data_IF_277628539613
#
_entry.id   IF_277628539613
#
_cell.length_a   1.000
_cell.length_b   1.000
_cell.length_c   1.000
_cell.angle_alpha   90.00
_cell.angle_beta   90.00
_cell.angle_gamma   90.00
#
_symmetry.space_group_name_H-M   'P 1'
#
loop_
_entity.id
_entity.type
_entity.pdbx_description
1 polymer ?
#
# COMPACT_ATOMS: atom_id res chain seq x y z
N UNK A 1 -9.09 10.18 10.98
CA UNK A 1 -9.02 10.10 9.58
C UNK A 1 -7.11 9.61 8.13
N UNK A 2 -6.69 10.48 8.72
CA UNK A 2 -5.13 10.38 8.21
C UNK A 2 -4.78 8.83 8.27
N UNK A 3 -4.44 7.96 9.12
CA UNK A 3 -4.21 6.44 9.40
C UNK A 3 -5.42 5.62 8.62
N UNK A 4 -6.44 5.96 8.60
CA UNK A 4 -7.48 5.36 8.03
C UNK A 4 -7.59 5.31 6.32
N UNK A 5 -7.27 6.29 6.15
CA UNK A 5 -6.98 6.45 4.79
C UNK A 5 -6.11 5.57 4.11
N UNK A 6 -4.70 5.80 4.81
CA UNK A 6 -3.37 4.77 4.32
C UNK A 6 -3.96 3.25 5.00
N UNK A 7 -4.73 3.31 5.84
CA UNK A 7 -4.98 1.90 5.45
C UNK A 7 -5.96 1.03 4.92
N UNK A 8 -7.08 2.00 3.93
CA UNK A 8 -8.06 1.60 3.12
C UNK A 8 -6.65 1.76 1.27
N UNK A 9 -6.08 2.84 1.31
CA UNK A 9 -5.02 2.91 0.14
C UNK A 9 -4.11 1.10 0.04
N UNK A 10 -3.29 1.17 1.12
CA UNK A 10 -3.33 -0.27 1.06
C UNK A 10 -3.51 -1.36 0.49
N UNK A 11 -4.93 -1.56 1.60
CA UNK A 11 -5.80 -2.61 1.44
C UNK A 11 -6.30 -2.67 -0.03
N UNK A 12 -6.42 -1.56 -0.69
CA UNK A 12 -7.12 -1.08 -2.37
C UNK A 12 -6.06 -1.76 -3.17
N UNK A 13 -4.38 -1.27 -3.31
CA UNK A 13 -3.03 -1.86 -4.12
C UNK A 13 -3.43 -3.43 -3.17
N UNK A 14 -3.29 -3.75 -1.95
CA UNK A 14 -3.40 -5.48 -2.05
C UNK A 14 -4.50 -6.35 -2.41
N UNK A 15 -5.46 -5.39 -2.69
CA UNK A 15 -6.63 -6.08 -3.32
C UNK A 15 -6.58 -6.52 -4.85
N UNK A 16 -5.89 -5.61 -5.53
CA UNK A 16 -5.57 -5.82 -6.79
C UNK A 16 -4.52 -6.61 -7.00
N UNK A 17 -3.65 -6.83 -6.35
CA UNK A 17 -1.96 -7.34 -6.26
C UNK A 17 -1.85 -8.51 -5.78
N UNK A 18 -3.08 -9.41 -4.71
CA UNK A 18 -2.78 -10.24 -4.10
C UNK A 18 -3.44 -11.46 -4.62
N UNK A 19 -2.38 -12.31 -5.51
CA UNK A 19 -3.24 -12.90 -6.55
C UNK A 19 -4.11 -14.45 -6.61
N UNK A 20 -3.91 -14.39 -5.38
CA UNK A 20 -4.44 -15.97 -4.60
C UNK A 20 -5.32 -15.80 -4.53
N UNK A 21 -6.01 -16.79 -3.53
CA UNK A 21 -7.44 -17.14 -3.11
C UNK A 21 -7.43 -15.65 -1.81
N UNK A 22 -8.34 -15.02 -2.14
CA UNK A 22 -8.42 -13.61 -1.08
C UNK A 22 -9.92 -13.73 -0.57
N UNK A 23 -10.51 -13.32 0.47
CA UNK A 23 -11.54 -13.14 0.72
C UNK A 23 -12.15 -11.62 1.02
N UNK A 24 -13.03 -11.08 0.25
CA UNK A 24 -13.42 -9.82 -0.44
C UNK A 24 -13.51 -9.29 1.02
N UNK A 25 -14.25 -7.89 1.77
CA UNK A 25 -14.41 -7.71 2.13
C UNK A 25 -14.41 -5.83 1.92
N UNK A 26 -15.26 -4.94 2.66
CA UNK A 26 -15.41 -3.50 2.59
C UNK A 26 -14.45 -2.85 3.84
N UNK A 27 -14.29 -1.37 4.01
CA UNK A 27 -13.99 -0.30 5.12
C UNK A 27 -15.04 1.13 4.27
N UNK A 28 -14.93 1.85 5.01
CA UNK A 28 -15.52 2.90 4.79
C UNK A 28 -14.41 3.98 4.90
N UNK A 29 -14.36 5.27 4.81
CA UNK A 29 -13.03 5.90 4.80
C UNK A 29 -14.07 7.37 4.47
N UNK A 30 -14.34 8.33 5.32
CA UNK A 30 -14.87 9.75 5.25
C UNK A 30 -16.17 8.90 4.33
N UNK A 31 -16.34 8.87 3.49
CA UNK A 31 -17.72 8.75 2.47
C UNK A 31 -17.53 7.81 1.24
N UNK A 32 -15.80 7.06 1.29
CA UNK A 32 -15.91 6.22 0.14
C UNK A 32 -15.53 4.60 0.73
N UNK A 33 -16.34 3.95 -0.09
CA UNK A 33 -16.47 2.65 0.19
C UNK A 33 -15.19 2.02 -0.53
N UNK A 34 -13.92 1.12 0.25
CA UNK A 34 -12.72 0.70 -0.41
C UNK A 34 -12.83 -0.51 0.03
N UNK A 35 -12.50 -1.41 -1.16
CA UNK A 35 -12.05 -2.92 -1.05
C UNK A 35 -11.01 -3.25 -0.06
N UNK A 36 -11.29 -4.35 0.52
CA UNK A 36 -10.75 -5.16 1.78
C UNK A 36 -10.76 -6.59 1.42
N UNK A 37 -9.29 -6.92 1.94
CA UNK A 37 -8.96 -8.39 2.04
C UNK A 37 -9.38 -8.70 3.66
N UNK A 38 -10.91 -9.52 3.92
CA UNK A 38 -10.86 -10.14 5.54
C UNK A 38 -9.66 -11.09 5.66
N UNK A 39 -8.27 -10.92 5.51
CA UNK A 39 -7.54 -11.82 6.57
C UNK A 39 -6.59 -10.51 7.76
N UNK A 40 -6.93 -11.55 8.75
CA UNK A 40 -6.18 -11.09 9.74
C UNK A 40 -5.18 -10.59 9.93
N UNK A 41 -4.15 -11.44 9.29
CA UNK A 41 -2.61 -11.09 9.22
C UNK A 41 -2.34 -9.95 8.60
N UNK A 42 -3.19 -9.90 7.48
CA UNK A 42 -2.90 -8.59 6.74
C UNK A 42 -3.39 -6.97 7.39
N UNK A 43 -4.09 -7.50 7.98
CA UNK A 43 -4.92 -6.25 8.09
C UNK A 43 -3.96 -5.52 9.65
N UNK A 44 -3.49 -6.82 10.76
CA UNK A 44 -2.51 -6.29 11.50
C UNK A 44 -1.53 -5.15 10.86
N UNK A 45 -0.51 -6.20 10.41
CA UNK A 45 0.38 -5.47 9.07
C UNK A 45 0.11 -4.65 8.60
N UNK A 46 -0.84 -4.02 8.27
CA UNK A 46 -1.46 -3.16 7.36
C UNK A 46 -0.95 -1.57 8.29
N UNK A 47 -1.94 -2.27 9.72
CA UNK A 47 -2.41 -1.08 10.41
C UNK A 47 -0.72 -0.76 11.26
N UNK A 48 0.42 -1.82 11.57
CA UNK A 48 1.18 -1.61 11.77
C UNK A 48 2.05 -0.49 11.31
N UNK A 49 2.12 -0.63 9.55
CA UNK A 49 2.76 0.24 9.06
C UNK A 49 2.11 1.04 8.84
N UNK A 50 1.18 1.74 8.69
CA UNK A 50 0.14 3.11 8.82
C UNK A 50 0.64 3.85 10.19
N UNK A 51 0.66 2.70 10.84
CA UNK A 51 0.77 3.41 11.84
C UNK A 51 2.25 3.90 12.67
N UNK A 52 3.59 3.55 12.29
CA UNK A 52 4.59 3.49 12.09
C UNK A 52 5.00 4.77 11.67
N UNK A 53 4.58 4.74 10.48
CA UNK A 53 4.84 6.41 9.50
C UNK A 53 4.31 7.62 10.20
N UNK A 54 3.07 7.34 10.86
CA UNK A 54 2.32 8.05 11.54
C UNK A 54 3.33 8.53 12.76
N UNK A 55 3.77 7.70 13.15
CA UNK A 55 4.31 7.99 14.72
C UNK A 55 5.65 8.45 14.55
N UNK A 56 6.18 8.11 13.24
CA UNK A 56 7.74 8.25 12.81
C UNK A 56 7.72 9.88 12.34
N UNK A 57 7.28 10.06 11.51
CA UNK A 57 5.94 11.65 11.23
C UNK A 57 6.18 12.27 12.63
N UNK A 58 5.13 12.35 13.18
CA UNK A 58 5.08 13.17 14.84
C UNK A 58 6.25 13.42 15.58
N UNK A 59 7.36 12.41 15.68
CA UNK A 59 8.30 11.98 16.59
C UNK A 59 9.41 12.99 15.62
N UNK A 60 9.54 13.01 14.61
CA UNK A 60 10.77 13.62 13.46
C UNK A 60 10.18 15.18 13.37
N UNK A 61 9.25 15.74 14.05
CA UNK A 61 8.67 17.34 13.43
C UNK A 61 8.57 16.71 11.58
N UNK A 62 8.79 16.07 10.94
CA UNK A 62 8.68 16.16 9.59
C UNK A 62 7.44 16.22 8.87
N UNK A 63 6.64 16.88 8.38
CA UNK A 63 5.45 17.04 7.94
C UNK A 63 5.73 15.85 6.59
N UNK A 64 6.56 15.34 6.01
CA UNK A 64 6.30 14.20 5.04
C UNK A 64 6.81 12.66 5.18
N UNK A 65 6.42 11.74 5.19
CA UNK A 65 6.40 10.15 5.51
C UNK A 65 6.38 9.55 4.01
N UNK A 66 6.37 8.48 3.98
CA UNK A 66 6.32 7.37 2.71
C UNK A 66 5.97 6.34 3.14
N UNK A 67 5.00 5.26 2.70
CA UNK A 67 4.86 4.11 2.16
C UNK A 67 4.65 3.71 0.72
N UNK A 68 5.69 2.14 1.08
CA UNK A 68 6.20 1.81 -0.25
C UNK A 68 5.42 0.38 -0.24
N UNK A 69 4.66 -0.13 -1.09
CA UNK A 69 4.25 -1.52 -1.57
C UNK A 69 5.38 -2.08 -2.63
N UNK A 70 5.79 -3.02 -2.14
CA UNK A 70 6.81 -3.60 -3.56
C UNK A 70 6.24 -5.38 -3.86
N UNK A 71 5.61 -5.33 -5.08
CA UNK A 71 5.70 -6.66 -5.74
C UNK A 71 6.71 -7.43 -5.92
N UNK A 72 7.32 -8.41 -6.06
CA UNK A 72 8.12 -9.03 -6.85
C UNK A 72 8.13 -10.58 -7.65
N UNK A 73 9.06 -11.04 -8.27
CA UNK A 73 9.09 -12.17 -8.70
C UNK A 73 10.10 -13.13 -8.31
N UNK A 74 10.46 -14.31 -7.72
CA UNK A 74 11.46 -15.14 -7.35
C UNK A 74 12.09 -15.88 -8.34
N UNK A 75 12.58 -15.64 -9.43
CA UNK A 75 13.95 -15.82 -9.94
C UNK A 75 15.06 -16.45 -9.53
N UNK A 76 14.95 -17.67 -10.03
CA UNK A 76 16.32 -18.68 -9.74
C UNK A 76 17.38 -18.49 -11.25
N UNK A 77 18.35 -18.09 -10.54
CA UNK A 77 19.22 -17.39 -11.23
C UNK A 77 20.59 -18.84 -11.62
N UNK A 78 20.91 -19.85 -12.66
CA UNK A 78 21.47 -20.73 -12.93
C UNK A 78 22.44 -19.90 -12.90
N UNK A 79 23.70 -20.09 -12.39
CA UNK A 79 25.20 -20.15 -12.57
C UNK A 79 25.93 -21.68 -12.55
N UNK A 80 26.55 -21.74 -13.11
CA UNK A 80 27.66 -22.95 -14.02
C UNK A 80 27.79 -23.59 -12.96
N UNK A 81 28.02 -22.92 -11.73
CA UNK A 81 28.68 -23.41 -10.22
C UNK A 81 27.72 -23.60 -8.87
N UNK A 82 26.50 -22.50 -9.07
CA UNK A 82 25.54 -22.53 -8.15
C UNK A 82 24.24 -21.69 -8.53
N UNK A 83 23.30 -22.40 -7.52
CA UNK A 83 21.70 -21.25 -7.54
C UNK A 83 21.23 -20.82 -7.25
N UNK A 84 21.30 -19.31 -7.56
CA UNK A 84 20.39 -18.34 -6.04
C UNK A 84 19.44 -17.86 -6.45
N UNK A 85 18.67 -18.14 -5.56
CA UNK A 85 17.22 -17.81 -5.99
C UNK A 85 17.46 -15.92 -5.41
N UNK A 86 16.71 -15.48 -6.22
CA UNK A 86 16.82 -13.58 -6.16
C UNK A 86 15.08 -12.98 -6.04
N UNK A 87 14.86 -12.27 -5.65
CA UNK A 87 13.38 -11.46 -5.61
C UNK A 87 13.61 -10.54 -6.60
N UNK A 88 13.05 -10.27 -7.96
CA UNK A 88 13.14 -9.11 -8.90
C UNK A 88 11.76 -8.47 -8.73
N UNK A 89 11.26 -7.22 -8.33
CA UNK A 89 10.95 -6.57 -8.43
C UNK A 89 10.04 -6.08 -9.61
N UNK A 90 8.56 -6.11 -9.79
CA UNK A 90 8.58 -5.87 -11.34
C UNK A 90 7.26 -4.76 -10.80
N UNK A 91 6.49 -4.19 -9.59
CA UNK A 91 5.47 -3.47 -9.44
C UNK A 91 5.67 -2.62 -8.20
N UNK A 92 6.04 -1.40 -7.79
CA UNK A 92 6.10 -0.45 -6.76
C UNK A 92 4.82 0.84 -6.45
N UNK A 93 4.21 0.54 -5.14
CA UNK A 93 3.23 1.94 -4.92
C UNK A 93 4.15 2.58 -4.30
N UNK A 94 4.07 3.93 -4.60
CA UNK A 94 4.79 5.15 -3.44
C UNK A 94 3.74 5.90 -3.00
N UNK A 95 3.14 5.78 -1.91
CA UNK A 95 2.49 6.16 -1.25
C UNK A 95 3.02 7.59 -0.32
N UNK A 96 3.28 8.98 -0.92
CA UNK A 96 3.96 9.69 -0.16
C UNK A 96 2.93 11.11 0.69
N UNK A 97 2.86 11.06 1.44
CA UNK A 97 2.60 11.42 3.42
C UNK A 97 2.94 12.91 3.38
N UNK A 98 2.10 13.79 3.80
CA UNK A 98 2.22 15.17 3.88
C UNK A 98 0.95 15.43 4.86
N UNK A 99 1.78 15.43 6.04
CA UNK A 99 1.04 15.55 7.46
C UNK A 99 0.67 17.32 7.49
N UNK A 100 -0.24 17.57 7.69
CA UNK A 100 -1.07 18.74 8.06
C UNK A 100 -1.39 18.72 9.57
N UNK A 101 -1.12 20.64 9.97
CA UNK A 101 -0.80 20.73 11.08
C UNK A 101 -2.09 20.43 11.61
N UNK A 102 -2.54 19.68 13.17
CA UNK A 102 -3.54 20.17 14.06
C UNK A 102 -3.68 21.22 14.92
N UNK A 103 -4.59 21.71 15.47
CA UNK A 103 -5.82 21.63 15.02
C UNK A 103 -5.97 22.14 13.24
N UNK A 104 -6.93 21.91 12.70
CA UNK A 104 -7.59 22.84 11.44
C UNK A 104 -8.48 23.46 11.88
N UNK A 105 -8.49 24.47 12.05
CA UNK A 105 -9.59 25.15 12.02
C UNK A 105 -11.18 25.05 11.81
N UNK A 106 -12.04 25.21 12.64
CA UNK A 106 -12.92 24.75 12.56
C UNK A 106 -14.22 25.25 11.18
N UNK A 107 -13.43 26.74 10.73
CA UNK A 107 -13.79 27.32 9.59
C UNK A 107 -13.58 26.34 8.17
N UNK A 108 -12.52 25.96 8.35
CA UNK A 108 -11.73 24.95 7.41
C UNK A 108 -12.22 23.36 7.43
N UNK A 109 -12.47 22.41 8.48
CA UNK A 109 -12.75 21.54 8.82
C UNK A 109 -13.48 20.68 7.71
N UNK A 110 -14.21 21.25 7.15
CA UNK A 110 -15.29 20.84 6.03
C UNK A 110 -14.32 20.28 4.81
N UNK A 111 -13.78 22.09 4.47
CA UNK A 111 -13.07 21.86 3.23
C UNK A 111 -11.99 21.09 3.04
N UNK A 112 -11.43 20.98 4.22
CA UNK A 112 -10.17 19.90 4.58
C UNK A 112 -10.43 18.08 4.26
N UNK A 113 -12.21 18.01 5.21
CA UNK A 113 -12.48 16.67 5.19
C UNK A 113 -13.14 16.45 3.32
N UNK A 114 -13.84 17.42 2.66
CA UNK A 114 -13.80 17.51 1.35
C UNK A 114 -12.60 17.01 0.25
N UNK A 115 -11.62 17.61 0.97
CA UNK A 115 -10.23 17.44 0.26
C UNK A 115 -9.72 16.04 0.16
N UNK A 116 -9.78 15.89 1.37
CA UNK A 116 -8.78 14.62 2.08
C UNK A 116 -9.79 13.44 1.01
N UNK A 117 -11.48 13.53 1.03
CA UNK A 117 -12.52 12.73 0.40
C UNK A 117 -12.14 12.16 -1.18
N UNK A 118 -12.07 13.58 -1.61
CA UNK A 118 -11.29 13.69 -3.16
C UNK A 118 -10.18 12.82 -3.71
N UNK A 119 -9.46 13.52 -2.63
CA UNK A 119 -7.98 12.69 -2.78
C UNK A 119 -7.79 11.46 -2.78
N UNK A 120 -8.27 10.92 -2.10
CA UNK A 120 -8.45 9.34 -1.75
C UNK A 120 -9.59 8.70 -3.03
N UNK A 121 -10.62 9.28 -3.24
CA UNK A 121 -11.65 9.08 -4.70
C UNK A 121 -10.26 9.00 -5.62
N UNK A 122 -9.43 10.06 -6.01
CA UNK A 122 -8.99 10.02 -7.40
C UNK A 122 -7.17 9.04 -7.23
N UNK A 123 -7.19 8.42 -5.39
CA UNK A 123 -6.27 7.73 -5.59
C UNK A 123 -6.49 6.03 -5.51
N UNK A 124 -7.86 5.68 -5.33
CA UNK A 124 -7.98 4.62 -5.58
C UNK A 124 -8.70 4.30 -7.13
N UNK A 125 -9.16 5.49 -7.60
CA UNK A 125 -9.03 5.33 -9.64
C UNK A 125 -7.67 5.28 -10.12
N UNK A 126 -6.64 5.53 -9.56
CA UNK A 126 -5.66 5.60 -10.24
C UNK A 126 -5.03 3.80 -9.82
N UNK A 127 -5.27 3.44 -8.57
CA UNK A 127 -5.02 1.95 -8.49
C UNK A 127 -5.93 1.21 -9.64
N UNK A 128 -7.31 1.65 -9.65
CA UNK A 128 -8.21 0.48 -10.53
C UNK A 128 -8.04 0.62 -11.94
N UNK A 129 -7.73 2.13 -12.47
CA UNK A 129 -6.94 2.29 -13.63
C UNK A 129 -6.08 1.62 -14.42
N UNK A 130 -5.16 1.99 -13.60
CA UNK A 130 -3.49 1.22 -13.69
C UNK A 130 -3.82 -0.53 -13.92
N UNK A 131 -3.96 -0.98 -12.61
CA UNK A 131 -4.02 -2.96 -11.99
C UNK A 131 -5.15 -3.62 -13.16
N UNK A 132 -6.51 -2.52 -13.85
CA UNK A 132 -6.77 -3.12 -15.08
C UNK A 132 -6.65 -2.83 -16.27
N UNK A 133 -5.53 -1.84 -16.78
CA UNK A 133 -5.07 -1.40 -18.08
C UNK A 133 -4.01 -2.96 -18.74
N UNK A 134 -3.97 -2.87 -19.55
CA UNK A 134 -3.60 -3.50 -20.85
C UNK A 134 -1.78 -3.87 -19.96
N UNK A 135 -1.27 -3.07 -19.75
CA UNK A 135 -0.20 -2.15 -18.95
C UNK A 135 0.08 -2.99 -17.80
N UNK A 136 -1.00 -2.69 -16.89
CA UNK A 136 -0.82 -3.14 -15.39
C UNK A 136 -0.80 -4.47 -15.50
N UNK A 137 -1.67 -5.10 -16.04
CA UNK A 137 -1.59 -6.43 -16.36
C UNK A 137 -0.30 -7.14 -17.00
N UNK A 138 -0.02 -6.53 -17.76
CA UNK A 138 1.22 -7.10 -18.45
C UNK A 138 2.49 -7.33 -17.88
N UNK A 139 2.50 -6.58 -16.88
CA UNK A 139 3.63 -6.39 -15.93
C UNK A 139 3.55 -7.60 -14.61
N UNK A 140 2.78 -8.37 -14.93
CA UNK A 140 2.51 -9.63 -13.64
C UNK A 140 3.17 -10.44 -14.45
N UNK A 141 3.89 -11.02 -13.65
CA UNK A 141 4.75 -12.00 -13.93
C UNK A 141 3.90 -13.60 -13.91
N UNK A 142 4.59 -14.42 -15.00
CA UNK A 142 3.79 -15.68 -15.30
C UNK A 142 3.84 -16.35 -13.88
N UNK A 143 2.84 -16.88 -12.89
CA UNK A 143 2.51 -17.49 -11.97
C UNK A 143 2.54 -18.96 -12.16
N UNK A 144 3.69 -19.22 -11.72
CA UNK A 144 4.12 -20.77 -11.87
C UNK A 144 3.74 -21.79 -10.62
N UNK A 145 3.50 -21.39 -9.27
CA UNK A 145 2.97 -21.97 -8.29
C UNK A 145 1.86 -21.15 -7.60
N UNK A 146 0.68 -21.35 -7.08
CA UNK A 146 0.26 -20.55 -6.30
C UNK A 146 0.03 -21.07 -4.71
N UNK A 147 -0.05 -20.41 -3.43
CA UNK A 147 -0.28 -20.80 -2.60
C UNK A 147 -0.88 -19.79 -1.84
N UNK A 148 -1.64 -19.69 -1.01
CA UNK A 148 -2.02 -18.27 -0.06
C UNK A 148 -2.53 -17.53 -0.72
N UNK A 149 -1.93 -16.04 -0.26
CA UNK A 149 -3.07 -14.85 -1.02
C UNK A 149 -2.26 -14.29 -1.83
N UNK A 150 -0.64 -14.79 -2.39
CA UNK A 150 -0.19 -14.27 -3.16
C UNK A 150 0.92 -15.58 -3.56
N UNK A 151 1.11 -15.89 -5.05
CA UNK A 151 1.80 -16.42 -5.09
C UNK A 151 3.38 -15.80 -5.87
N UNK A 152 3.21 -14.38 -5.41
CA UNK A 152 4.26 -13.33 -5.46
C UNK A 152 4.82 -12.76 -3.86
N UNK A 153 6.77 -12.85 -3.96
CA UNK A 153 6.59 -12.32 -2.83
C UNK A 153 6.18 -11.05 -2.80
N UNK A 154 5.75 -10.11 -1.83
CA UNK A 154 5.40 -8.86 -1.61
C UNK A 154 5.90 -8.22 -0.53
N UNK A 155 5.84 -6.79 0.05
CA UNK A 155 6.23 -6.19 1.27
C UNK A 155 6.22 -4.78 1.25
N UNK A 156 5.75 -4.18 2.36
CA UNK A 156 5.25 -2.48 3.04
C UNK A 156 6.52 -2.15 3.90
N UNK A 157 7.46 -1.37 3.45
CA UNK A 157 7.86 -0.39 3.93
C UNK A 157 7.55 1.14 4.33
N UNK A 158 7.76 1.57 5.48
CA UNK A 158 6.99 2.57 5.95
C UNK A 158 8.99 3.68 5.66
N UNK A 159 8.84 4.40 5.25
CA UNK A 159 9.73 5.50 5.21
C UNK A 159 9.93 7.61 5.81
N UNK A 160 10.50 7.59 6.58
CA UNK A 160 10.62 9.36 7.27
C UNK A 160 12.24 9.82 6.67
N UNK A 161 11.82 10.47 5.54
CA UNK A 161 13.42 11.09 4.88
C UNK A 161 13.94 9.50 4.31
N UNK A 162 15.22 9.58 4.33
CA UNK A 162 15.90 8.47 3.89
C UNK A 162 16.16 7.29 4.51
N UNK A 163 15.67 7.02 6.24
CA UNK A 163 15.30 5.80 7.02
C UNK A 163 13.82 4.95 6.70
N UNK A 164 14.58 4.05 6.56
CA UNK A 164 13.29 3.14 6.65
C UNK A 164 13.33 2.77 8.18
N UNK A 165 11.63 2.80 8.78
CA UNK A 165 11.50 2.10 9.86
C UNK A 165 11.40 1.16 10.22
N UNK A 166 11.66 0.43 11.02
CA UNK A 166 11.27 -1.13 11.81
C UNK A 166 9.72 -0.65 12.09
N UNK A 167 8.96 -1.86 11.87
CA UNK A 167 7.41 -2.13 11.78
C UNK A 167 7.64 -3.28 12.92
#
# INVERSE_FOLDING_TARGET
>A
HGREILRGLLHAVLFHRLLGIIKPATIEVLDVTIPKIDDPKIDAMVNAKADAVYRAIDLANNKKGQLIVTFADRVTKKSWFSSGEEDVTWEQWLLDITAVAHPIPASNAEAFTNAQSDMLTRALRIILEHTSSDQGRAAVPRIKESSGVSPFPWRIEARVGSVELAA
#
